data_IF_168895488403
#
_entry.id   IF_168895488403
#
_cell.length_a   1.000
_cell.length_b   1.000
_cell.length_c   1.000
_cell.angle_alpha   90.00
_cell.angle_beta   90.00
_cell.angle_gamma   90.00
#
_symmetry.space_group_name_H-M   'P 1'
#
loop_
_entity.id
_entity.type
_entity.pdbx_description
1 polymer ?
#
# COMPACT_ATOMS: atom_id res chain seq x y z
N UNK A 1 -2.05 18.99 17.12
CA UNK A 1 -3.14 18.49 16.00
C UNK A 1 -4.71 18.84 15.97
N UNK A 2 -4.61 19.22 15.64
CA UNK A 2 -6.44 20.34 16.01
C UNK A 2 -7.07 19.12 14.76
N UNK A 3 -7.92 18.79 16.00
CA UNK A 3 -9.52 18.29 15.45
C UNK A 3 -10.90 19.09 15.43
N UNK A 4 -10.89 18.53 13.73
CA UNK A 4 -12.31 19.77 13.28
C UNK A 4 -13.60 18.86 13.42
N UNK A 5 -14.54 19.30 14.35
CA UNK A 5 -15.83 18.76 14.34
C UNK A 5 -16.61 19.65 13.49
N UNK A 6 -17.07 18.84 12.03
CA UNK A 6 -18.16 19.36 12.06
C UNK A 6 -19.55 18.76 12.61
N UNK A 7 -20.11 19.49 12.84
CA UNK A 7 -21.58 19.20 13.58
C UNK A 7 -22.83 20.07 12.35
N UNK A 8 -23.15 18.54 11.27
CA UNK A 8 -24.23 18.97 10.12
C UNK A 8 -23.09 19.09 9.04
N UNK A 9 -22.87 17.92 8.30
CA UNK A 9 -22.82 17.42 6.93
C UNK A 9 -23.51 16.13 7.28
N UNK A 10 -25.08 16.45 7.00
CA UNK A 10 -25.79 15.60 6.45
C UNK A 10 -25.81 15.45 4.96
N UNK A 11 -24.63 15.67 4.40
CA UNK A 11 -23.87 15.46 2.86
C UNK A 11 -23.09 14.42 2.73
N UNK A 12 -23.15 13.22 3.66
CA UNK A 12 -23.13 11.77 3.22
C UNK A 12 -23.06 10.54 3.80
N UNK A 13 -24.16 10.29 2.78
CA UNK A 13 -25.30 9.24 2.55
C UNK A 13 -25.31 9.17 1.11
N UNK A 14 -24.54 8.41 0.46
CA UNK A 14 -25.36 7.91 -0.63
C UNK A 14 -24.33 6.89 -1.56
N UNK A 15 -24.31 5.40 -0.52
CA UNK A 15 -23.90 4.48 -1.17
C UNK A 15 -24.57 3.98 -2.91
N UNK A 16 -24.61 4.32 -3.68
CA UNK A 16 -25.40 3.94 -4.69
C UNK A 16 -24.87 3.35 -5.74
N UNK A 17 -24.46 1.90 -5.96
CA UNK A 17 -24.71 1.30 -7.14
C UNK A 17 -24.23 1.74 -8.60
N UNK A 18 -22.93 1.13 -9.53
CA UNK A 18 -23.09 0.96 -10.62
C UNK A 18 -22.56 0.65 -11.45
N UNK A 19 -22.37 -0.97 -12.08
CA UNK A 19 -21.97 -1.71 -12.96
C UNK A 19 -20.52 -1.74 -13.45
N UNK A 20 -20.30 -3.05 -13.31
CA UNK A 20 -19.24 -3.67 -13.57
C UNK A 20 -19.31 -4.00 -15.27
N UNK A 21 -18.47 -3.60 -16.48
CA UNK A 21 -18.10 -3.28 -17.59
C UNK A 21 -17.20 -4.76 -17.27
N UNK A 22 -17.64 -6.26 -18.06
CA UNK A 22 -17.47 -7.42 -18.34
C UNK A 22 -17.29 -7.07 -19.69
N UNK A 23 -15.85 -7.55 -20.26
CA UNK A 23 -15.47 -7.62 -21.74
C UNK A 23 -15.36 -9.28 -22.08
N UNK A 24 -16.22 -9.98 -23.60
CA UNK A 24 -15.32 -11.31 -23.37
C UNK A 24 -14.59 -10.98 -24.37
N UNK A 25 -13.29 -11.82 -24.48
CA UNK A 25 -12.52 -12.45 -25.71
C UNK A 25 -12.61 -13.94 -25.83
N UNK A 26 -12.93 -14.67 -26.25
CA UNK A 26 -13.13 -15.56 -26.70
C UNK A 26 -12.43 -16.09 -28.23
N UNK A 27 -11.53 -16.52 -28.92
CA UNK A 27 -10.65 -16.63 -29.69
C UNK A 27 -10.40 -17.02 -31.01
N UNK A 28 -9.52 -17.14 -32.06
CA UNK A 28 -9.29 -18.01 -33.57
C UNK A 28 -9.60 -17.19 -34.73
N UNK A 29 -8.61 -17.42 -35.65
CA UNK A 29 -7.29 -17.97 -35.88
C UNK A 29 -6.93 -17.84 -37.48
N UNK A 30 -5.39 -17.82 -37.86
CA UNK A 30 -5.30 -18.36 -38.55
C UNK A 30 -4.04 -17.67 -39.13
N UNK A 31 -2.77 -18.97 -39.42
CA UNK A 31 -1.81 -18.68 -39.86
C UNK A 31 -1.64 -18.81 -41.71
N UNK A 32 -0.44 -19.07 -42.56
CA UNK A 32 0.88 -19.76 -42.87
C UNK A 32 1.69 -18.77 -43.06
N UNK A 33 3.29 -19.87 -42.52
CA UNK A 33 4.51 -20.16 -43.10
C UNK A 33 5.24 -18.70 -43.76
N UNK A 34 6.51 -18.81 -43.35
CA UNK A 34 7.39 -19.76 -44.50
C UNK A 34 8.96 -19.47 -43.26
N UNK A 35 10.02 -20.19 -44.05
CA UNK A 35 10.96 -21.42 -43.60
C UNK A 35 12.47 -20.82 -43.05
N UNK A 36 12.75 -21.19 -42.05
CA UNK A 36 14.22 -21.91 -41.63
C UNK A 36 15.65 -21.13 -42.37
N UNK A 37 16.31 -20.93 -40.92
CA UNK A 37 17.88 -21.34 -40.74
C UNK A 37 17.96 -21.62 -40.03
N UNK A 38 18.58 -22.58 -39.77
CA UNK A 38 19.26 -23.03 -38.18
C UNK A 38 20.17 -22.14 -37.83
N UNK A 39 20.54 -21.61 -36.73
CA UNK A 39 22.17 -21.47 -36.59
C UNK A 39 22.30 -22.18 -34.67
N UNK A 40 23.40 -22.70 -34.52
CA UNK A 40 23.12 -23.08 -32.68
C UNK A 40 23.84 -21.99 -32.59
N UNK A 41 23.20 -21.96 -30.59
CA UNK A 41 23.25 -20.71 -29.66
C UNK A 41 23.06 -20.70 -28.47
N UNK A 42 23.82 -21.27 -27.64
CA UNK A 42 23.08 -20.83 -25.93
C UNK A 42 22.26 -21.15 -25.36
N UNK A 43 21.81 -22.04 -24.52
CA UNK A 43 20.52 -22.10 -23.73
C UNK A 43 19.81 -20.66 -23.06
N UNK A 44 18.87 -20.14 -24.22
CA UNK A 44 18.10 -18.96 -23.95
C UNK A 44 17.46 -19.17 -22.61
N UNK A 45 17.87 -18.95 -21.37
CA UNK A 45 16.78 -19.11 -20.47
C UNK A 45 15.84 -18.06 -20.89
N UNK A 46 15.17 -18.72 -20.61
CA UNK A 46 13.33 -18.13 -21.27
C UNK A 46 12.98 -17.22 -20.39
N UNK A 47 13.35 -15.98 -21.73
CA UNK A 47 12.71 -14.63 -21.43
C UNK A 47 11.25 -14.56 -20.65
N UNK A 48 11.28 -13.75 -19.08
CA UNK A 48 10.68 -14.37 -18.61
C UNK A 48 10.14 -12.51 -18.77
N UNK A 49 8.66 -13.28 -18.97
CA UNK A 49 7.46 -12.52 -19.29
C UNK A 49 6.89 -11.76 -18.31
N UNK A 50 7.17 -10.23 -18.23
CA UNK A 50 6.63 -9.45 -17.34
C UNK A 50 5.15 -9.75 -16.91
N UNK A 51 4.85 -9.43 -15.78
CA UNK A 51 3.08 -10.26 -15.70
C UNK A 51 2.62 -9.80 -14.04
N UNK A 52 1.81 -9.56 -14.19
CA UNK A 52 1.02 -9.31 -12.76
C UNK A 52 1.69 -10.15 -11.49
N UNK A 53 2.23 -9.29 -10.68
CA UNK A 53 2.89 -10.20 -9.41
C UNK A 53 4.12 -10.55 -10.04
N UNK A 54 4.59 -10.43 -11.38
CA UNK A 54 6.31 -10.05 -11.07
C UNK A 54 6.92 -9.56 -10.24
N UNK A 55 8.12 -9.39 -9.51
CA UNK A 55 9.04 -8.86 -8.63
C UNK A 55 9.92 -8.39 -10.33
N UNK A 56 9.76 -6.46 -10.14
CA UNK A 56 10.74 -5.83 -10.71
C UNK A 56 11.67 -5.35 -9.98
N UNK A 57 13.21 -5.17 -10.68
CA UNK A 57 13.76 -3.84 -10.57
C UNK A 57 14.46 -3.57 -11.55
N UNK A 58 14.30 -2.11 -11.12
CA UNK A 58 14.57 -0.73 -12.03
C UNK A 58 15.80 0.38 -11.38
N UNK A 59 16.55 1.04 -12.03
CA UNK A 59 16.89 2.14 -12.12
C UNK A 59 15.75 3.15 -12.42
N UNK A 60 15.51 4.25 -11.04
CA UNK A 60 14.49 5.19 -11.78
C UNK A 60 14.97 6.60 -10.92
N UNK A 61 14.42 7.40 -11.75
CA UNK A 61 14.32 9.06 -11.53
C UNK A 61 13.01 9.42 -11.71
N UNK A 62 12.14 9.87 -10.83
CA UNK A 62 11.13 10.70 -10.80
C UNK A 62 11.12 11.98 -10.88
N UNK A 63 11.22 12.87 -11.55
CA UNK A 63 10.69 13.98 -11.66
C UNK A 63 9.48 14.97 -11.63
N UNK A 64 8.77 15.43 -10.50
CA UNK A 64 7.45 16.11 -10.86
C UNK A 64 7.74 17.29 -11.43
N UNK A 65 6.26 17.11 -11.59
CA UNK A 65 5.91 18.13 -13.09
C UNK A 65 5.17 19.34 -12.42
N UNK A 66 5.22 20.25 -12.64
CA UNK A 66 4.43 21.85 -11.82
C UNK A 66 5.06 22.35 -10.95
N UNK A 67 4.26 23.45 -10.02
CA UNK A 67 4.62 24.16 -9.63
C UNK A 67 4.86 23.73 -8.00
N UNK A 68 4.12 22.64 -7.42
CA UNK A 68 3.92 21.52 -6.00
C UNK A 68 3.75 20.65 -6.32
N UNK A 69 4.89 19.69 -5.89
CA UNK A 69 4.92 18.24 -5.13
C UNK A 69 5.08 18.32 -3.92
N UNK A 70 4.50 17.88 -3.37
CA UNK A 70 5.35 17.55 -1.41
C UNK A 70 6.16 16.83 -1.21
N UNK A 71 6.54 16.72 -0.16
CA UNK A 71 7.60 16.00 0.38
C UNK A 71 8.03 14.53 -0.37
N UNK A 72 9.11 14.06 -0.90
CA UNK A 72 8.99 12.46 -1.65
C UNK A 72 8.26 11.48 -0.66
N UNK A 73 7.23 11.13 -1.14
CA UNK A 73 6.64 10.04 -0.41
C UNK A 73 6.92 8.91 -0.80
N UNK A 74 7.70 8.70 -1.44
CA UNK A 74 8.31 7.14 -2.30
C UNK A 74 9.74 7.48 -2.66
N UNK A 75 10.56 6.56 -3.17
CA UNK A 75 12.18 6.33 -3.05
C UNK A 75 11.74 6.62 -4.90
N UNK A 76 12.96 7.28 -5.49
CA UNK A 76 13.42 7.64 -6.45
C UNK A 76 12.77 8.68 -6.91
N UNK A 77 11.97 9.89 -6.20
CA UNK A 77 11.83 11.11 -6.74
C UNK A 77 13.06 12.16 -6.44
N UNK A 78 13.28 12.52 -7.47
CA UNK A 78 14.61 13.66 -7.83
C UNK A 78 14.03 14.77 -7.52
N UNK A 79 14.59 16.14 -6.52
CA UNK A 79 14.48 17.23 -6.41
C UNK A 79 15.65 17.95 -6.74
N UNK A 80 16.62 17.11 -7.60
CA UNK A 80 17.79 17.99 -8.41
C UNK A 80 18.17 17.02 -9.45
N UNK A 81 18.81 17.68 -10.39
CA UNK A 81 18.86 17.26 -11.84
C UNK A 81 20.21 16.17 -11.85
N UNK A 82 20.81 16.41 -10.71
CA UNK A 82 22.31 15.82 -10.34
C UNK A 82 22.49 14.02 -9.63
N UNK A 83 21.56 14.72 -9.23
CA UNK A 83 20.72 12.72 -8.19
C UNK A 83 20.50 11.41 -9.19
N UNK A 84 21.85 10.33 -8.28
CA UNK A 84 22.04 8.91 -9.03
C UNK A 84 20.29 9.06 -9.10
N UNK A 85 20.16 7.80 -10.53
CA UNK A 85 18.91 7.23 -10.17
C UNK A 85 18.97 6.22 -8.89
N UNK A 86 17.62 6.20 -8.14
CA UNK A 86 17.16 5.10 -7.22
C UNK A 86 17.23 3.99 -7.76
N UNK A 87 17.72 2.68 -7.12
CA UNK A 87 17.43 1.43 -7.44
C UNK A 87 16.19 0.89 -6.70
N UNK A 88 14.89 0.98 -7.31
CA UNK A 88 13.56 0.27 -7.23
C UNK A 88 13.84 -1.24 -7.09
N UNK A 89 13.03 -2.07 -6.14
CA UNK A 89 12.67 -3.45 -6.72
C UNK A 89 11.36 -3.57 -5.99
N UNK A 90 10.15 -3.60 -6.78
CA UNK A 90 8.52 -3.91 -6.63
C UNK A 90 7.65 -4.81 -7.35
N UNK A 91 6.60 -5.17 -6.41
CA UNK A 91 5.85 -6.72 -7.33
C UNK A 91 5.27 -5.67 -8.45
N UNK A 92 4.80 -5.89 -9.58
CA UNK A 92 3.93 -5.42 -10.44
C UNK A 92 2.67 -5.66 -10.24
N UNK A 93 1.48 -4.62 -10.53
CA UNK A 93 0.48 -4.60 -10.15
C UNK A 93 0.18 -4.78 -9.13
N UNK A 94 0.98 -4.80 -7.81
CA UNK A 94 0.80 -4.45 -6.33
C UNK A 94 1.15 -3.60 -5.99
N UNK A 95 0.68 -2.83 -4.74
CA UNK A 95 1.57 -1.82 -3.85
C UNK A 95 1.90 -0.94 -3.68
N UNK A 96 3.33 -0.85 -2.94
CA UNK A 96 4.22 0.59 -2.57
C UNK A 96 4.01 1.44 -4.02
N UNK A 97 4.13 1.85 -4.76
CA UNK A 97 4.32 2.70 -6.06
C UNK A 97 3.29 3.16 -7.15
N UNK A 98 3.40 3.95 -7.83
CA UNK A 98 3.17 4.98 -8.45
C UNK A 98 1.72 3.92 -9.66
N UNK A 99 1.18 3.67 -9.58
CA UNK A 99 0.34 3.10 -11.02
C UNK A 99 0.97 3.51 -12.09
N UNK A 100 0.77 4.74 -12.75
CA UNK A 100 1.80 5.04 -14.38
C UNK A 100 3.01 4.28 -14.16
N UNK A 101 3.87 3.84 -13.22
CA UNK A 101 4.99 3.48 -12.98
C UNK A 101 4.93 2.07 -13.07
N UNK A 102 3.97 1.04 -12.78
CA UNK A 102 3.73 -0.17 -13.30
C UNK A 102 3.02 -0.12 -14.80
N UNK A 103 2.39 0.80 -15.20
CA UNK A 103 2.03 0.67 -16.38
C UNK A 103 3.46 1.17 -17.97
N UNK A 104 3.94 1.87 -16.88
CA UNK A 104 5.09 2.02 -17.75
C UNK A 104 6.86 0.95 -17.95
N UNK A 105 6.74 -0.47 -17.00
CA UNK A 105 7.86 -1.34 -16.84
C UNK A 105 7.43 -2.04 -17.53
N UNK A 106 5.71 -2.41 -17.41
CA UNK A 106 4.81 -3.70 -18.18
C UNK A 106 5.63 -3.77 -19.74
N UNK A 107 5.38 -2.30 -20.26
CA UNK A 107 5.76 -2.25 -21.34
C UNK A 107 7.03 -2.51 -22.00
N UNK A 108 8.14 -2.73 -21.16
CA UNK A 108 9.75 -2.93 -21.45
C UNK A 108 10.28 -4.23 -21.21
N UNK A 109 11.34 -4.14 -21.74
CA UNK A 109 12.30 -5.53 -22.04
C UNK A 109 13.39 -4.71 -21.12
N UNK A 110 14.00 -6.16 -20.75
CA UNK A 110 15.26 -6.30 -19.56
C UNK A 110 16.18 -6.02 -20.04
N UNK A 111 16.88 -4.58 -19.76
CA UNK A 111 17.79 -4.05 -20.32
C UNK A 111 17.12 -2.46 -20.94
N UNK A 112 16.14 -2.67 -21.26
CA UNK A 112 15.24 -1.32 -21.80
C UNK A 112 15.69 -0.31 -21.14
N UNK A 113 15.73 1.39 -21.39
CA UNK A 113 15.84 2.17 -20.85
C UNK A 113 14.62 3.74 -21.60
N UNK A 114 13.50 3.69 -20.68
CA UNK A 114 13.02 5.14 -21.04
C UNK A 114 13.27 6.47 -20.20
N UNK A 115 13.34 7.67 -21.14
CA UNK A 115 13.91 8.91 -20.30
C UNK A 115 12.43 9.28 -20.69
N UNK A 116 11.99 10.78 -19.75
CA UNK A 116 11.22 11.70 -20.17
C UNK A 116 9.76 10.96 -20.44
N UNK A 117 9.25 10.36 -19.63
CA UNK A 117 8.20 10.09 -19.83
C UNK A 117 7.04 10.28 -18.79
N UNK A 118 6.06 10.92 -18.73
CA UNK A 118 5.46 11.71 -18.25
C UNK A 118 4.07 11.00 -17.63
N UNK A 119 4.44 10.45 -16.46
CA UNK A 119 3.51 9.57 -15.46
C UNK A 119 2.40 10.03 -14.54
N UNK A 120 0.85 9.54 -14.39
CA UNK A 120 0.51 9.93 -13.34
C UNK A 120 1.05 9.43 -12.37
N UNK A 121 0.61 10.06 -11.11
CA UNK A 121 1.11 10.03 -9.80
C UNK A 121 0.11 8.84 -9.39
N UNK A 122 -0.92 8.45 -10.26
CA UNK A 122 -2.01 7.04 -9.97
C UNK A 122 -2.50 7.72 -8.36
N UNK A 123 -2.43 8.78 -8.08
CA UNK A 123 -3.85 8.98 -6.99
C UNK A 123 -5.08 9.23 -7.75
N UNK A 124 -5.32 9.05 -8.90
CA UNK A 124 -6.55 10.00 -9.87
C UNK A 124 -6.49 11.40 -9.83
N UNK A 125 -7.65 11.95 -10.54
CA UNK A 125 -8.07 12.98 -10.57
C UNK A 125 -8.45 13.82 -9.59
N UNK A 126 -7.86 14.98 -9.78
CA UNK A 126 -8.29 16.05 -8.55
C UNK A 126 -9.44 16.00 -8.31
N UNK A 127 -10.28 15.83 -7.59
CA UNK A 127 -11.49 16.00 -7.52
C UNK A 127 -12.54 17.15 -7.27
N UNK A 128 -13.20 17.69 -7.34
CA UNK A 128 -13.89 18.45 -6.90
C UNK A 128 -14.95 18.52 -5.99
N UNK A 129 -15.60 17.13 -5.59
CA UNK A 129 -15.95 16.81 -4.44
C UNK A 129 -15.70 16.55 -2.91
N UNK A 130 -14.33 16.41 -3.06
CA UNK A 130 -13.71 16.44 -2.04
C UNK A 130 -13.01 17.97 -1.65
N UNK A 131 -13.15 19.03 -1.99
CA UNK A 131 -13.20 20.50 -1.79
C UNK A 131 -14.35 21.26 -1.11
N UNK A 132 -14.15 21.60 0.14
CA UNK A 132 -15.13 22.04 0.31
C UNK A 132 -15.15 23.32 1.30
N UNK A 133 -16.25 24.02 0.98
CA UNK A 133 -16.37 25.62 1.67
C UNK A 133 -16.66 25.69 3.04
N UNK A 134 -16.09 25.76 4.16
CA UNK A 134 -17.00 26.02 5.59
C UNK A 134 -17.09 27.51 6.05
N UNK A 135 -18.46 27.51 6.50
CA UNK A 135 -17.84 29.23 7.24
C UNK A 135 -17.40 28.09 8.79
N UNK A 136 -17.32 29.57 9.08
CA UNK A 136 -16.56 29.43 10.62
C UNK A 136 -17.23 29.55 11.60
N UNK A 137 -18.54 29.65 11.63
CA UNK A 137 -20.07 29.55 12.40
C UNK A 137 -20.29 28.06 12.28
N UNK A 138 -20.30 27.58 11.48
CA UNK A 138 -20.26 25.68 11.66
C UNK A 138 -19.31 24.66 11.59
N UNK A 139 -18.20 25.39 11.62
CA UNK A 139 -17.03 24.78 12.16
C UNK A 139 -17.02 24.61 13.37
N UNK A 140 -17.11 23.36 14.23
CA UNK A 140 -16.15 23.59 15.62
C UNK A 140 -14.69 23.73 15.59
N UNK A 141 -14.31 25.10 16.03
CA UNK A 141 -12.73 25.58 15.49
C UNK A 141 -12.45 25.93 17.05
N UNK A 142 -11.88 25.36 17.79
CA UNK A 142 -11.30 26.16 19.19
C UNK A 142 -10.84 27.41 19.22
N UNK A 143 -9.97 27.63 18.16
CA UNK A 143 -9.37 28.82 17.74
C UNK A 143 -9.75 29.21 16.24
N UNK A 144 -10.57 29.68 15.77
CA UNK A 144 -10.49 30.46 14.29
C UNK A 144 -8.84 30.93 13.72
N UNK A 145 -8.13 31.70 14.48
CA UNK A 145 -7.55 32.86 13.93
C UNK A 145 -6.22 31.31 13.48
N UNK A 146 -5.93 30.04 13.97
CA UNK A 146 -5.24 29.27 13.12
C UNK A 146 -5.31 28.17 12.55
N UNK A 147 -6.64 29.06 11.36
CA UNK A 147 -6.99 28.35 10.04
C UNK A 147 -5.88 29.77 8.94
N UNK A 148 -5.76 29.10 8.50
CA UNK A 148 -4.66 30.14 7.36
C UNK A 148 -4.32 29.22 6.33
N UNK A 149 -4.40 29.96 4.86
CA UNK A 149 -3.94 29.06 3.84
C UNK A 149 -2.71 28.07 4.11
N UNK A 150 -2.74 27.30 3.09
CA UNK A 150 -1.38 26.04 3.62
C UNK A 150 -1.34 25.38 4.76
N UNK A 151 -2.29 25.55 5.98
CA UNK A 151 -2.27 24.69 6.97
C UNK A 151 -3.09 23.37 6.84
N UNK A 152 -2.71 21.93 7.34
CA UNK A 152 -3.05 21.10 7.21
C UNK A 152 -3.96 20.36 8.25
N UNK A 153 -5.15 20.11 7.84
CA UNK A 153 -6.11 19.71 9.25
C UNK A 153 -6.25 18.63 9.05
N UNK A 154 -6.56 17.54 10.65
CA UNK A 154 -6.86 16.40 10.72
C UNK A 154 -8.71 16.50 10.68
N UNK A 155 -9.08 16.19 9.61
CA UNK A 155 -10.79 15.38 9.57
C UNK A 155 -11.35 14.34 10.54
N UNK A 156 -12.13 14.53 11.51
CA UNK A 156 -12.79 13.71 12.50
C UNK A 156 -12.62 12.04 11.96
N UNK A 157 -12.77 11.92 10.61
CA UNK A 157 -12.84 10.64 9.79
C UNK A 157 -10.92 10.38 9.70
N UNK A 158 -9.86 10.85 10.17
CA UNK A 158 -8.38 10.90 10.44
C UNK A 158 -7.79 11.01 8.36
N UNK A 159 -9.17 11.70 7.87
CA UNK A 159 -8.10 12.19 6.67
C UNK A 159 -7.70 13.84 6.91
N UNK A 160 -6.81 13.82 6.32
CA UNK A 160 -5.81 15.00 6.33
C UNK A 160 -6.75 15.89 4.93
N UNK A 161 -6.57 16.86 5.09
CA UNK A 161 -7.02 18.15 3.88
C UNK A 161 -6.08 19.38 4.29
N UNK A 162 -6.15 20.16 3.48
CA UNK A 162 -4.93 21.59 3.22
C UNK A 162 -6.33 22.51 3.56
N UNK A 163 -6.15 23.48 4.46
CA UNK A 163 -6.75 25.13 3.80
C UNK A 163 -5.70 25.42 2.72
N UNK A 164 -6.84 25.82 1.45
CA UNK A 164 -6.24 26.43 0.37
C UNK A 164 -6.66 27.36 0.25
N UNK A 165 -7.83 27.88 0.97
CA UNK A 165 -8.45 29.49 0.82
C UNK A 165 -8.82 29.55 2.20
N UNK A 166 -8.94 30.95 2.70
CA UNK A 166 -9.47 31.60 4.23
C UNK A 166 -10.08 33.00 4.11
N UNK A 167 -11.35 33.14 3.86
CA UNK A 167 -11.73 34.87 4.30
C UNK A 167 -12.32 34.89 5.23
N UNK A 168 -12.96 36.72 5.65
CA UNK A 168 -13.87 36.85 6.70
C UNK A 168 -14.39 36.06 7.40
N UNK A 169 -15.27 35.19 6.82
CA UNK A 169 -16.30 34.60 6.77
C UNK A 169 -16.25 32.99 6.95
N UNK A 170 -15.53 32.43 5.73
CA UNK A 170 -15.48 30.66 5.64
C UNK A 170 -14.04 30.52 5.19
N UNK A 171 -13.64 29.71 5.16
CA UNK A 171 -12.19 28.75 4.58
C UNK A 171 -12.58 27.54 3.82
N UNK A 172 -11.91 27.38 3.01
CA UNK A 172 -12.08 26.06 1.74
C UNK A 172 -10.96 25.08 2.62
N UNK A 173 -11.30 23.79 2.46
CA UNK A 173 -10.49 22.73 2.05
C UNK A 173 -10.16 21.70 1.49
N UNK A 174 -9.40 21.08 1.43
CA UNK A 174 -8.85 20.38 -0.31
C UNK A 174 -8.71 18.74 0.64
N UNK A 175 -9.46 17.65 0.27
CA UNK A 175 -9.18 16.25 1.18
C UNK A 175 -8.85 15.51 -0.09
N UNK A 176 -8.44 16.46 -1.24
CA UNK A 176 -7.96 15.44 -2.22
C UNK A 176 -6.71 14.62 -1.91
N UNK A 177 -6.46 13.89 -2.20
CA UNK A 177 -4.97 13.12 -2.11
C UNK A 177 -3.95 13.77 -2.22
N UNK A 178 -2.29 14.49 -1.40
CA UNK A 178 -1.43 15.28 -1.91
C UNK A 178 -1.27 15.10 -2.95
N UNK A 179 -0.75 14.03 -4.21
CA UNK A 179 -0.94 13.88 -5.16
C UNK A 179 -1.96 13.73 -6.23
N UNK A 180 -2.93 13.90 -5.99
CA UNK A 180 -3.97 14.15 -6.62
C UNK A 180 -4.05 14.99 -7.53
N UNK A 181 -3.69 14.44 -9.27
CA UNK A 181 -3.61 15.03 -10.09
C UNK A 181 -1.88 15.85 -10.33
N UNK A 182 -1.00 15.14 -10.05
CA UNK A 182 0.33 15.24 -10.03
C UNK A 182 0.75 14.89 -11.00
N UNK A 183 1.50 14.61 -12.07
CA UNK A 183 2.39 13.85 -12.70
C UNK A 183 4.14 13.88 -12.25
N UNK A 184 4.74 12.88 -12.52
CA UNK A 184 6.17 12.67 -12.64
C UNK A 184 6.78 12.66 -14.20
N UNK A 185 7.72 13.20 -14.60
CA UNK A 185 8.50 12.98 -15.64
C UNK A 185 9.44 11.44 -14.93
N UNK A 186 9.12 10.08 -15.49
CA UNK A 186 9.75 8.99 -15.44
C UNK A 186 10.92 9.04 -16.31
N UNK A 187 12.46 8.64 -15.49
CA UNK A 187 13.59 7.75 -16.52
C UNK A 187 13.70 6.75 -15.58
N UNK A 188 13.42 5.81 -16.19
CA UNK A 188 13.42 4.25 -15.89
C UNK A 188 14.24 3.18 -17.18
N UNK A 189 15.13 2.44 -16.34
CA UNK A 189 16.50 1.68 -16.93
C UNK A 189 15.69 0.19 -15.77
N UNK A 190 15.01 -0.96 -16.84
CA UNK A 190 14.83 -1.84 -16.27
C UNK A 190 16.00 -3.12 -16.26
N UNK A 191 16.13 -3.58 -15.16
CA UNK A 191 17.63 -4.22 -15.00
C UNK A 191 17.26 -5.63 -14.72
N UNK A 192 15.92 -6.29 -14.50
CA UNK A 192 15.92 -7.33 -13.96
C UNK A 192 14.22 -7.58 -13.19
N UNK A 193 13.87 -9.29 -13.85
CA UNK A 193 12.16 -9.16 -13.52
C UNK A 193 12.87 -10.46 -12.98
N UNK A 194 12.25 -11.07 -11.59
CA UNK A 194 12.01 -12.26 -11.03
C UNK A 194 10.79 -12.73 -11.46
N UNK A 195 10.25 -13.94 -10.85
CA UNK A 195 8.93 -14.64 -10.81
C UNK A 195 8.67 -14.11 -8.79
N UNK A 196 7.44 -13.41 -9.11
CA UNK A 196 7.27 -13.22 -7.35
C UNK A 196 6.35 -13.84 -6.85
N UNK A 197 6.28 -14.46 -5.27
CA UNK A 197 5.37 -15.52 -4.50
C UNK A 197 3.68 -15.28 -4.41
N UNK A 198 2.97 -16.42 -4.53
CA UNK A 198 1.64 -16.12 -4.53
C UNK A 198 1.51 -15.57 -2.89
N UNK A 199 0.36 -14.95 -2.89
CA UNK A 199 -0.21 -13.70 -1.79
C UNK A 199 -1.43 -14.23 -1.65
N UNK A 200 -2.27 -15.47 -2.28
CA UNK A 200 -3.65 -15.85 -1.93
C UNK A 200 -3.61 -17.17 -1.58
N UNK A 201 -2.69 -18.54 -2.15
CA UNK A 201 -2.70 -19.78 -1.89
C UNK A 201 -1.04 -19.42 -1.48
N UNK A 202 -0.95 -20.34 -0.44
CA UNK A 202 -0.03 -20.84 0.26
C UNK A 202 0.50 -22.19 0.19
N UNK A 203 1.10 -22.80 -0.46
CA UNK A 203 1.40 -24.65 -0.34
C UNK A 203 1.72 -25.45 -1.45
N UNK A 204 1.98 -24.05 -2.53
CA UNK A 204 2.66 -25.16 -4.10
C UNK A 204 4.13 -24.22 -4.00
N UNK A 205 4.94 -25.30 -4.71
CA UNK A 205 5.96 -25.19 -5.04
C UNK A 205 6.42 -23.42 -5.28
N UNK A 206 6.88 -22.66 -4.62
CA UNK A 206 7.30 -21.47 -4.93
C UNK A 206 8.24 -21.20 -5.81
N UNK A 207 8.20 -20.87 -7.04
CA UNK A 207 9.72 -20.39 -7.84
C UNK A 207 10.40 -19.68 -7.53
N UNK A 208 9.67 -18.52 -6.81
CA UNK A 208 10.54 -17.15 -6.35
C UNK A 208 11.06 -17.30 -4.89
N UNK A 209 12.35 -16.83 -5.31
CA UNK A 209 13.18 -16.48 -4.07
C UNK A 209 12.88 -15.71 -2.84
N UNK A 210 11.85 -14.55 -3.34
CA UNK A 210 10.63 -13.74 -2.26
C UNK A 210 9.88 -14.68 -1.90
N UNK A 211 9.97 -14.64 -0.45
CA UNK A 211 8.85 -14.79 0.51
C UNK A 211 7.86 -13.61 1.07
N UNK A 212 6.95 -14.71 1.35
CA UNK A 212 5.25 -14.07 2.02
C UNK A 212 5.54 -14.30 3.51
N UNK A 213 5.26 -12.84 4.32
CA UNK A 213 4.95 -13.35 5.42
C UNK A 213 3.43 -12.09 5.53
N UNK A 214 2.58 -12.96 6.91
CA UNK A 214 1.26 -12.41 7.07
C UNK A 214 1.16 -11.90 8.58
N UNK A 215 1.07 -10.51 8.73
CA UNK A 215 0.45 -10.22 10.31
C UNK A 215 -1.00 -9.40 9.85
N UNK A 216 -1.19 -9.41 11.56
CA UNK A 216 -2.45 -8.72 12.08
C UNK A 216 -2.48 -8.03 13.06
N UNK A 217 -2.23 -6.46 12.91
CA UNK A 217 -1.58 -5.56 14.07
C UNK A 217 -2.66 -4.40 13.99
N UNK A 218 -4.30 -4.81 14.49
CA UNK A 218 -5.37 -4.02 14.57
C UNK A 218 -5.64 -3.46 12.90
N UNK A 219 -5.56 -1.97 13.07
CA UNK A 219 -5.92 -1.12 11.55
C UNK A 219 -4.59 -1.58 10.73
N UNK A 220 -5.16 -2.31 10.19
CA UNK A 220 -4.08 -2.40 8.68
C UNK A 220 -3.20 -1.17 8.08
N UNK A 221 -4.41 0.11 8.26
CA UNK A 221 -3.64 0.95 7.25
C UNK A 221 -2.17 1.90 8.03
N UNK A 222 -2.06 1.46 9.49
CA UNK A 222 -0.83 1.63 10.05
C UNK A 222 -0.07 0.64 9.88
N UNK A 223 -0.26 -0.65 10.07
CA UNK A 223 0.49 -2.10 10.03
C UNK A 223 1.39 -1.85 8.42
N UNK A 224 0.22 -1.42 7.56
CA UNK A 224 0.81 -1.71 5.90
C UNK A 224 2.05 -0.71 5.74
N UNK A 225 1.72 0.87 6.38
CA UNK A 225 2.67 1.44 6.09
C UNK A 225 4.21 1.14 7.06
N UNK A 226 4.15 0.34 7.93
CA UNK A 226 5.13 0.28 9.04
C UNK A 226 6.37 -0.87 7.72
N UNK A 227 5.43 -1.86 7.64
CA UNK A 227 6.14 -2.47 6.41
C UNK A 227 6.55 -1.79 4.79
N UNK A 228 5.57 -1.62 4.25
CA UNK A 228 6.29 -0.21 3.57
C UNK A 228 7.49 0.58 3.46
N UNK A 229 8.12 0.80 4.70
CA UNK A 229 9.10 1.81 5.07
C UNK A 229 10.28 0.75 5.16
N UNK A 230 9.81 -0.41 5.24
CA UNK A 230 10.98 -1.26 5.68
C UNK A 230 11.62 -2.04 4.51
N UNK A 231 13.39 -1.50 4.54
CA UNK A 231 14.22 -1.88 3.15
C UNK A 231 14.71 -3.36 3.53
N UNK A 232 14.09 -4.07 2.27
CA UNK A 232 13.58 -5.63 1.40
C UNK A 232 12.64 -5.99 1.31
N UNK A 233 11.66 -5.05 1.81
CA UNK A 233 10.26 -5.39 1.42
C UNK A 233 9.85 -5.02 0.24
N UNK A 234 9.00 -5.51 -0.49
CA UNK A 234 9.08 -4.98 -2.32
C UNK A 234 7.55 -4.99 -2.07
N UNK A 235 6.48 -5.43 -1.75
CA UNK A 235 5.29 -5.23 -1.94
C UNK A 235 4.50 -5.65 -0.34
N UNK A 236 3.52 -4.90 -0.44
CA UNK A 236 2.49 -4.86 0.91
C UNK A 236 0.59 -4.87 -0.05
N UNK A 237 -0.14 -5.60 0.91
CA UNK A 237 -1.18 -5.42 0.31
C UNK A 237 -2.13 -6.04 1.92
N UNK A 238 -3.49 -5.51 1.99
CA UNK A 238 -3.81 -5.56 3.31
C UNK A 238 -5.00 -6.39 2.56
N UNK A 239 -6.01 -6.52 3.73
CA UNK A 239 -7.02 -7.69 3.40
C UNK A 239 -7.60 -8.85 4.86
N UNK A 240 -8.09 -9.48 4.47
CA UNK A 240 -8.71 -10.41 5.72
C UNK A 240 -8.77 -11.70 5.40
N UNK A 241 -8.05 -12.46 6.81
CA UNK A 241 -8.04 -13.72 7.17
C UNK A 241 -8.09 -14.20 8.24
N UNK A 242 -8.16 -15.98 8.20
CA UNK A 242 -8.46 -16.15 9.50
C UNK A 242 -9.91 -16.11 10.39
N UNK A 243 -10.64 -15.81 9.08
CA UNK A 243 -11.95 -16.01 9.16
C UNK A 243 -13.03 -16.80 8.29
N UNK A 244 -14.06 -17.26 8.89
CA UNK A 244 -14.97 -18.64 7.58
C UNK A 244 -15.27 -17.93 6.27
N UNK A 245 -15.71 -16.91 6.19
CA UNK A 245 -16.65 -16.13 5.42
C UNK A 245 -15.32 -16.27 3.81
N UNK A 246 -16.04 -16.77 2.94
CA UNK A 246 -15.41 -16.49 1.24
C UNK A 246 -16.01 -15.20 0.71
N UNK A 247 -14.18 -14.57 0.03
CA UNK A 247 -14.97 -13.34 -0.48
C UNK A 247 -15.55 -12.16 0.75
N UNK A 248 -15.13 -12.04 1.94
CA UNK A 248 -15.99 -10.78 2.82
C UNK A 248 -15.53 -9.50 2.46
N UNK A 249 -16.16 -8.32 2.41
CA UNK A 249 -15.94 -6.90 1.97
C UNK A 249 -15.88 -6.26 3.74
N UNK A 250 -15.57 -5.10 3.73
CA UNK A 250 -14.97 -4.72 4.79
C UNK A 250 -16.06 -4.30 5.22
N UNK A 251 -17.24 -4.16 5.10
CA UNK A 251 -18.94 -3.84 5.69
C UNK A 251 -19.21 -5.91 6.37
N UNK A 252 -18.62 -6.76 5.70
CA UNK A 252 -19.06 -8.21 6.37
C UNK A 252 -18.03 -8.10 7.52
N UNK A 253 -17.04 -7.82 7.59
CA UNK A 253 -15.81 -7.81 8.58
C UNK A 253 -15.99 -7.10 9.66
N UNK A 254 -16.49 -5.66 9.44
CA UNK A 254 -16.63 -4.56 10.18
C UNK A 254 -18.17 -5.00 10.97
N UNK A 255 -19.19 -6.15 10.68
CA UNK A 255 -19.91 -6.55 11.71
C UNK A 255 -19.47 -7.57 12.43
N UNK A 256 -18.33 -8.34 12.58
CA UNK A 256 -17.40 -8.97 13.74
C UNK A 256 -18.37 -10.24 13.32
N UNK A 257 -18.90 -10.95 12.09
CA UNK A 257 -19.69 -11.87 12.19
C UNK A 257 -19.04 -12.66 11.18
N UNK A 258 -18.10 -12.68 10.38
CA UNK A 258 -17.15 -13.20 9.45
C UNK A 258 -15.87 -14.32 10.05
N UNK A 259 -15.68 -13.77 11.42
CA UNK A 259 -14.36 -14.41 12.36
C UNK A 259 -13.05 -13.81 11.36
N UNK A 260 -13.10 -13.02 10.37
CA UNK A 260 -12.30 -12.33 9.61
C UNK A 260 -11.44 -11.43 10.90
N UNK A 261 -9.94 -11.21 10.30
CA UNK A 261 -9.39 -10.22 11.37
C UNK A 261 -8.61 -9.23 9.96
N UNK A 262 -8.43 -8.17 9.88
CA UNK A 262 -7.03 -7.42 8.99
C UNK A 262 -6.13 -7.80 9.25
N UNK A 263 -5.55 -8.05 7.85
CA UNK A 263 -3.92 -8.30 7.74
C UNK A 263 -3.39 -7.85 7.14
N UNK A 264 -2.22 -7.76 6.81
CA UNK A 264 -1.36 -7.70 5.81
C UNK A 264 -0.72 -8.67 5.33
N UNK A 265 -0.64 -8.85 3.73
CA UNK A 265 0.62 -10.08 3.44
C UNK A 265 1.84 -9.12 2.93
N UNK A 266 3.03 -9.40 3.40
CA UNK A 266 3.93 -8.71 3.11
C UNK A 266 5.20 -9.73 2.47
N UNK A 267 5.33 -9.58 1.01
CA UNK A 267 6.63 -9.84 0.09
C UNK A 267 7.62 -9.23 0.48
N UNK A 268 8.77 -10.12 0.54
CA UNK A 268 10.13 -9.54 1.05
C UNK A 268 11.36 -10.64 0.66
N UNK A 269 12.39 -9.56 0.37
CA UNK A 269 13.38 -10.24 -0.01
C UNK A 269 14.09 -11.08 1.38
N UNK A 270 14.54 -11.94 1.53
CA UNK A 270 15.43 -12.47 2.17
C UNK A 270 16.80 -12.30 2.33
N UNK A 271 17.36 -11.70 0.86
CA UNK A 271 18.85 -11.40 1.22
C UNK A 271 19.15 -10.24 1.69
N UNK A 272 17.72 -9.64 1.75
CA UNK A 272 18.08 -7.87 2.38
C UNK A 272 17.67 -8.03 3.80
N UNK A 273 16.18 -8.48 4.18
CA UNK A 273 15.49 -8.21 5.45
C UNK A 273 15.20 -9.86 5.82
N UNK A 274 14.91 -10.48 7.15
CA UNK A 274 14.95 -11.19 7.10
C UNK A 274 13.38 -11.64 8.59
N UNK A 275 12.95 -12.51 8.38
CA UNK A 275 11.41 -13.05 8.65
C UNK A 275 12.01 -12.36 9.82
N UNK A 276 12.23 -12.81 10.85
CA UNK A 276 12.65 -12.40 12.25
C UNK A 276 13.25 -10.78 12.96
N UNK A 277 13.24 -9.84 11.74
CA UNK A 277 13.36 -8.26 11.51
C UNK A 277 12.02 -8.32 11.65
N UNK A 278 10.87 -8.72 10.28
CA UNK A 278 9.68 -8.55 10.39
C UNK A 278 8.49 -8.59 11.35
N UNK A 279 8.67 -9.70 12.24
CA UNK A 279 8.15 -10.52 13.48
C UNK A 279 8.96 -9.05 14.40
N UNK A 280 10.01 -9.10 14.75
CA UNK A 280 10.21 -8.17 15.59
C UNK A 280 9.92 -6.77 15.64
N UNK A 281 9.64 -6.23 13.91
CA UNK A 281 8.90 -4.78 13.67
C UNK A 281 6.83 -4.92 14.37
N UNK A 282 6.50 -5.90 14.01
CA UNK A 282 5.19 -6.48 14.22
C UNK A 282 5.15 -5.98 15.80
N UNK A 283 6.07 -6.88 16.78
CA UNK A 283 5.76 -6.89 17.99
C UNK A 283 6.35 -5.33 18.58
N UNK A 284 6.99 -4.31 17.88
CA UNK A 284 7.77 -3.52 18.18
C UNK A 284 6.23 -2.51 17.97
N UNK A 285 5.47 -2.54 16.86
CA UNK A 285 4.43 -1.78 16.74
C UNK A 285 3.25 -2.03 17.17
N UNK A 286 2.84 -3.31 17.66
CA UNK A 286 2.01 -3.90 18.92
C UNK A 286 2.42 -3.19 20.11
N UNK A 287 3.17 -2.75 20.58
CA UNK A 287 3.99 -2.20 22.27
C UNK A 287 3.03 -3.01 23.22
N UNK A 288 2.53 -2.13 23.46
CA UNK A 288 1.59 -2.68 24.95
C UNK A 288 0.29 -3.33 24.30
N UNK A 289 -0.13 -3.01 23.50
CA UNK A 289 -1.16 -3.91 22.75
C UNK A 289 -0.88 -5.09 22.33
N UNK A 290 -0.20 -5.45 22.76
CA UNK A 290 0.04 -7.30 22.56
C UNK A 290 -0.51 -8.35 23.89
N UNK A 291 -0.71 -7.33 24.61
CA UNK A 291 -1.55 -8.28 26.29
C UNK A 291 -2.88 -7.76 26.16
N UNK A 292 -3.63 -6.73 25.01
CA UNK A 292 -4.77 -7.02 24.74
C UNK A 292 -5.51 -7.45 23.78
N UNK A 293 -6.63 -8.24 24.33
CA UNK A 293 -7.08 -9.24 23.58
C UNK A 293 -8.39 -8.46 22.59
N UNK A 294 -8.28 -8.34 21.17
CA UNK A 294 -9.11 -8.26 20.20
C UNK A 294 -9.20 -6.89 20.35
N UNK A 295 -8.37 -6.53 20.39
CA UNK A 295 -8.22 -4.73 20.78
C UNK A 295 -6.62 -4.41 20.12
N UNK A 296 -6.27 -3.29 19.18
CA UNK A 296 -5.01 -2.35 19.10
C UNK A 296 -5.58 -1.36 19.60
N UNK A 297 -4.51 -0.16 20.00
CA UNK A 297 -4.96 1.24 20.58
C UNK A 297 -6.65 1.92 20.72
N UNK A 298 -7.64 2.26 20.36
CA UNK A 298 -8.55 2.52 20.50
C UNK A 298 -10.25 1.17 19.76
N UNK A 299 -9.18 0.81 18.60
CA UNK A 299 -9.94 0.11 18.15
C UNK A 299 -10.15 -1.40 18.50
N UNK A 300 -11.33 -1.90 18.89
CA UNK A 300 -12.17 -2.83 19.26
C UNK A 300 -13.13 -4.06 18.51
N UNK A 301 -12.54 -5.26 18.57
CA UNK A 301 -14.01 -6.02 18.07
C UNK A 301 -12.56 -7.44 17.45
N UNK A 302 -12.93 -8.76 17.31
CA UNK A 302 -12.69 -9.60 16.48
C UNK A 302 -11.73 -9.50 15.45
N UNK A 303 -11.94 -8.82 14.73
CA UNK A 303 -11.48 -7.70 13.32
C UNK A 303 -9.76 -7.38 13.31
N UNK A 304 -9.76 -6.33 14.82
CA UNK A 304 -8.60 -6.08 15.28
C UNK A 304 -8.09 -6.26 15.94
N UNK A 305 -8.05 -8.09 16.38
CA UNK A 305 -7.26 -8.86 16.81
C UNK A 305 -5.64 -8.90 15.87
N UNK A 306 -4.51 -9.26 17.14
CA UNK A 306 -3.41 -9.43 16.41
C UNK A 306 -2.56 -10.62 16.23
N UNK A 307 -1.76 -11.23 15.43
CA UNK A 307 -1.21 -12.50 15.02
C UNK A 307 0.03 -12.00 13.81
N UNK A 308 0.80 -13.19 14.40
CA UNK A 308 1.73 -13.57 13.53
C UNK A 308 1.24 -14.97 12.86
N UNK A 309 0.83 -14.77 11.09
CA UNK A 309 0.80 -16.17 10.53
C UNK A 309 1.69 -16.78 9.69
N UNK A 310 1.84 -17.57 9.83
CA UNK A 310 3.04 -18.48 9.32
C UNK A 310 3.08 -19.27 8.24
N UNK A 311 3.97 -19.15 7.50
CA UNK A 311 3.53 -19.89 6.08
C UNK A 311 4.45 -21.49 6.16
N UNK A 312 5.78 -20.93 6.78
CA UNK A 312 6.46 -22.26 6.82
C UNK A 312 6.68 -22.52 8.00
N UNK A 313 7.27 -24.02 8.23
CA UNK A 313 7.64 -24.59 9.37
C UNK A 313 8.94 -23.87 10.09
N UNK A 314 10.15 -23.08 9.14
CA UNK A 314 10.95 -22.24 10.04
C UNK A 314 10.40 -20.97 10.20
N UNK A 315 9.26 -20.20 9.85
CA UNK A 315 8.61 -19.19 10.46
C UNK A 315 7.91 -19.27 11.60
N UNK A 316 7.33 -20.49 12.03
CA UNK A 316 6.97 -20.76 12.81
C UNK A 316 7.40 -20.57 14.02
N UNK A 317 9.42 -21.70 13.54
CA UNK A 317 9.84 -21.96 14.88
C UNK A 317 10.57 -20.34 15.49
N UNK A 318 10.33 -19.58 14.22
CA UNK A 318 10.76 -17.99 14.61
C UNK A 318 9.92 -17.02 15.13
N UNK A 319 8.36 -17.31 14.72
CA UNK A 319 7.43 -16.78 15.39
C UNK A 319 7.63 -16.97 16.43
N UNK A 320 6.99 -18.08 17.48
CA UNK A 320 6.95 -19.23 18.29
C UNK A 320 7.95 -18.54 19.27
N UNK A 321 9.17 -18.50 19.46
CA UNK A 321 10.31 -18.07 19.74
C UNK A 321 10.04 -16.37 20.18
N UNK A 322 10.13 -15.50 19.11
CA UNK A 322 9.82 -14.57 19.33
C UNK A 322 8.91 -13.77 20.53
N UNK A 323 7.93 -14.27 19.95
CA UNK A 323 6.42 -14.32 20.53
C UNK A 323 6.55 -14.59 22.20
N UNK A 324 7.29 -15.98 22.25
CA UNK A 324 7.50 -16.17 23.32
C UNK A 324 8.21 -15.46 24.83
N UNK A 325 9.27 -14.81 24.05
CA UNK A 325 10.07 -13.80 25.36
C UNK A 325 9.13 -12.83 25.85
N UNK A 326 7.59 -12.90 25.11
CA UNK A 326 7.10 -11.73 25.91
C UNK A 326 5.71 -12.19 27.33
N UNK A 327 6.35 -13.45 27.37
CA UNK A 327 5.66 -14.27 28.15
C UNK A 327 4.42 -14.83 28.01
N UNK A 328 3.47 -15.47 29.09
CA UNK A 328 2.32 -16.12 28.97
C UNK A 328 1.40 -15.07 28.53
N UNK A 329 1.43 -13.84 29.47
CA UNK A 329 0.19 -13.29 29.00
C UNK A 329 0.27 -12.36 27.70
N UNK A 330 1.00 -12.18 26.60
CA UNK A 330 0.97 -11.98 25.05
C UNK A 330 -0.03 -12.94 24.79
N UNK A 331 -0.85 -12.23 24.29
CA UNK A 331 -2.49 -12.55 23.50
C UNK A 331 -2.19 -12.52 22.32
N UNK A 332 -1.23 -12.28 21.39
CA UNK A 332 -0.89 -12.37 19.70
C UNK A 332 -0.62 -13.53 19.19
N UNK A 333 -1.90 -14.17 18.43
CA UNK A 333 -1.58 -15.41 17.93
C UNK A 333 -0.82 -15.53 17.24
N UNK A 334 0.19 -16.66 17.37
CA UNK A 334 0.80 -17.78 16.46
C UNK A 334 -0.06 -18.53 15.67
N UNK A 335 -0.37 -18.71 14.50
CA UNK A 335 -1.29 -19.74 13.68
C UNK A 335 -1.04 -19.93 12.55
N UNK A 336 -1.05 -20.93 11.65
CA UNK A 336 -0.51 -20.88 10.18
C UNK A 336 -1.34 -19.83 9.23
N UNK A 337 -0.94 -19.81 8.31
CA UNK A 337 -1.37 -18.68 7.86
C UNK A 337 -2.60 -19.43 7.07
N UNK A 338 -4.20 -18.69 7.45
CA UNK A 338 -5.37 -19.15 6.47
C UNK A 338 -5.16 -18.71 4.95
N UNK A 339 -6.27 -18.25 4.23
CA UNK A 339 -6.58 -17.98 3.26
C UNK A 339 -6.55 -16.99 3.51
N UNK A 340 -5.97 -15.54 2.55
CA UNK A 340 -5.77 -14.69 2.57
C UNK A 340 -6.65 -13.57 1.51
N UNK A 341 -7.82 -12.97 1.54
CA UNK A 341 -9.04 -12.36 0.85
C UNK A 341 -8.35 -10.68 0.56
N UNK A 342 -7.84 -10.28 -0.72
CA UNK A 342 -7.87 -8.87 -0.64
C UNK A 342 -8.94 -8.05 -0.26
N UNK A 343 -8.47 -6.99 0.86
CA UNK A 343 -9.42 -5.45 0.63
C UNK A 343 -9.52 -4.69 -0.54
N UNK A 344 -10.55 -4.12 -0.91
CA UNK A 344 -10.71 -3.06 -1.70
C UNK A 344 -9.89 -2.07 -1.72
N UNK A 345 -9.77 -1.48 -3.40
CA UNK A 345 -9.05 -0.69 -3.39
C UNK A 345 -8.20 -0.16 -2.40
N UNK A 346 -9.62 1.19 -2.31
CA UNK A 346 -9.61 2.01 -1.33
C UNK A 346 -8.79 2.00 -0.09
N UNK A 347 -8.80 0.62 0.30
CA UNK A 347 -7.95 0.52 1.61
C UNK A 347 -6.59 0.07 1.20
N UNK A 348 -5.99 0.20 -0.22
CA UNK A 348 -4.58 -0.84 -0.05
C UNK A 348 -3.78 0.86 0.19
N UNK A 349 -3.10 0.65 0.46
CA UNK A 349 -1.94 1.99 0.90
C UNK A 349 -2.53 3.40 1.20
N UNK A 350 -3.31 2.80 1.88
CA UNK A 350 -4.42 4.50 2.69
C UNK A 350 -3.40 4.85 3.06
N UNK A 351 -2.60 5.32 3.96
CA UNK A 351 -1.82 6.26 4.35
C UNK A 351 -1.02 6.58 3.38
N UNK A 352 0.18 6.05 2.66
CA UNK A 352 0.55 7.16 1.45
C UNK A 352 -0.46 7.35 0.82
N UNK A 353 -1.68 7.39 0.35
CA UNK A 353 -2.66 7.69 -0.59
C UNK A 353 -2.85 8.92 0.17
N UNK A 354 -3.11 9.07 1.73
CA UNK A 354 -3.26 10.22 2.56
C UNK A 354 -2.15 11.05 2.61
N UNK A 355 -0.98 11.08 1.93
CA UNK A 355 0.39 11.73 2.41
C UNK A 355 1.63 11.43 3.20
N UNK A 356 1.14 10.24 3.90
CA UNK A 356 2.55 10.01 4.89
C UNK A 356 3.59 9.23 3.71
N UNK A 357 4.47 9.67 3.85
CA UNK A 357 5.89 9.14 3.51
C UNK A 357 6.32 7.43 3.65
N UNK A 358 6.07 6.38 1.89
CA UNK A 358 6.84 5.21 2.17
C UNK A 358 8.17 4.86 2.26
N UNK A 359 8.70 6.04 1.97
CA UNK A 359 10.34 5.69 1.79
C UNK A 359 10.48 4.69 2.20
N UNK A 360 11.94 4.05 2.15
CA UNK A 360 12.52 3.10 3.17
C UNK A 360 13.52 3.82 3.74
N UNK A 361 13.09 3.06 4.93
CA UNK A 361 14.12 3.94 5.82
C UNK A 361 13.08 5.11 6.68
N UNK A 362 12.34 5.45 6.34
CA UNK A 362 11.41 6.92 7.34
C UNK A 362 10.89 5.96 8.70
N UNK A 363 11.67 7.38 9.45
CA UNK A 363 11.14 6.94 10.52
C UNK A 363 10.16 8.50 11.32
N UNK A 364 9.21 8.71 10.19
CA UNK A 364 8.31 9.66 10.73
C UNK A 364 7.53 9.04 11.58
N UNK A 365 6.87 9.70 12.57
CA UNK A 365 5.78 8.70 12.89
C UNK A 365 4.62 8.60 12.44
N UNK A 366 3.94 7.08 12.22
CA UNK A 366 3.02 6.99 11.51
C UNK A 366 1.69 7.14 12.87
N UNK A 367 1.22 8.59 11.71
CA UNK A 367 -0.34 8.76 12.41
C UNK A 367 -1.65 7.78 11.78
N UNK A 368 -2.03 6.78 12.03
CA UNK A 368 -3.45 6.38 11.80
C UNK A 368 -4.20 7.44 12.63
N UNK A 369 -5.71 7.38 12.12
CA UNK A 369 -7.07 7.81 12.77
C UNK A 369 -6.81 7.56 13.47
N UNK A 370 -6.77 8.42 15.00
CA UNK A 370 -6.80 7.77 16.20
C UNK A 370 -5.40 9.01 17.21
#
# INVERSE_FOLDING_TARGET
MFALKLYSLSILLFITKGKAWIFPKTPSASTPRFASTETFSDEEKPAIRIKEGSIVTIDCRLKPEGEYVPEPLIDGVVLHDESPPARLTFALGRGNYLPGLHDLVQGLQVGESVNGVSLDAGWGERRSDLVATIEFAQAAIDDPSQIQSGVELMLANGLKCVVTKVTEKDFTIDANPPLAGATYEASVHLIRVEDGPSMTVFGETQTSRFQVATFALGCFWGGELTYMREPGVVATAVGYTQGQRVAPTYEDVCSGTTGHTEAIAVTYDPDVVSYQRLVHLAMDRLGENKYLKNQVGNDRGTQYRHGVYYHTPEQKQIAEAIIGDFGEDCVTECLPAGKFWLAEDYHQQYLLKGGQSARKGDDTTIRCYG
#
